data_IF_090124842590
#
_entry.id   IF_090124842590
#
_cell.length_a   1.000
_cell.length_b   1.000
_cell.length_c   1.000
_cell.angle_alpha   90.00
_cell.angle_beta   90.00
_cell.angle_gamma   90.00
#
_symmetry.space_group_name_H-M   'P 1'
#
loop_
_entity.id
_entity.type
_entity.pdbx_description
1 polymer ?
#
# COMPACT_ATOMS: atom_id res chain seq x y z
N UNK A 1 -33.21 25.00 -45.20
CA UNK A 1 -34.03 24.39 -45.08
C UNK A 1 -34.93 23.78 -46.31
N UNK A 2 -35.84 23.23 -46.39
CA UNK A 2 -36.65 22.55 -47.99
C UNK A 2 -37.30 23.89 -48.61
N UNK A 3 -36.80 25.31 -47.96
CA UNK A 3 -37.62 26.28 -48.89
C UNK A 3 -36.41 26.96 -48.92
N UNK A 4 -34.78 26.80 -48.87
CA UNK A 4 -33.50 27.72 -49.56
C UNK A 4 -33.15 29.06 -48.30
N UNK A 5 -33.94 28.82 -47.19
CA UNK A 5 -33.86 30.04 -46.10
C UNK A 5 -32.51 29.09 -45.69
N UNK A 6 -31.49 29.71 -44.90
CA UNK A 6 -30.26 29.96 -43.87
C UNK A 6 -31.32 29.66 -42.55
N UNK A 7 -31.16 28.33 -42.04
CA UNK A 7 -31.59 28.54 -40.85
C UNK A 7 -30.27 27.69 -39.84
N UNK A 8 -30.13 28.46 -38.34
CA UNK A 8 -28.79 28.15 -37.42
C UNK A 8 -29.02 26.89 -37.23
N UNK A 9 -28.32 25.97 -37.70
CA UNK A 9 -28.37 24.33 -36.96
C UNK A 9 -28.16 24.36 -35.50
N UNK A 10 -28.61 23.49 -34.73
CA UNK A 10 -28.25 23.28 -33.55
C UNK A 10 -27.41 21.93 -32.89
N UNK A 11 -26.28 22.74 -32.24
CA UNK A 11 -25.68 21.34 -32.11
C UNK A 11 -25.72 21.60 -30.80
N UNK A 12 -26.38 20.38 -30.39
CA UNK A 12 -26.76 19.63 -28.80
C UNK A 12 -25.25 18.72 -28.61
N UNK A 13 -24.74 18.77 -27.31
CA UNK A 13 -23.58 17.97 -26.68
C UNK A 13 -23.87 17.53 -25.59
N UNK A 14 -23.72 16.17 -25.36
CA UNK A 14 -23.75 16.05 -23.72
C UNK A 14 -22.30 14.92 -23.58
N UNK A 15 -22.08 15.30 -22.31
CA UNK A 15 -20.57 14.95 -21.69
C UNK A 15 -21.10 14.15 -20.42
N UNK A 16 -20.46 13.13 -20.19
CA UNK A 16 -20.36 12.75 -19.05
C UNK A 16 -18.96 11.76 -18.53
N UNK A 17 -18.42 12.00 -17.36
CA UNK A 17 -17.19 11.65 -17.11
C UNK A 17 -17.64 10.63 -15.43
N UNK A 18 -16.68 9.22 -15.84
CA UNK A 18 -16.71 9.05 -14.38
C UNK A 18 -15.35 8.59 -14.17
N UNK A 19 -15.38 8.42 -12.73
CA UNK A 19 -14.00 8.33 -12.48
C UNK A 19 -13.51 6.88 -11.88
N UNK A 20 -12.91 6.01 -12.34
CA UNK A 20 -12.34 4.76 -11.45
C UNK A 20 -10.86 4.42 -10.50
N UNK A 21 -11.30 5.01 -9.40
CA UNK A 21 -10.11 5.55 -8.72
C UNK A 21 -9.01 4.37 -8.44
N UNK A 22 -9.41 2.99 -8.66
CA UNK A 22 -8.89 1.95 -8.59
C UNK A 22 -8.29 1.92 -9.87
N UNK A 23 -8.37 2.04 -10.92
CA UNK A 23 -7.87 1.63 -12.55
C UNK A 23 -6.48 2.31 -12.60
N UNK A 24 -5.45 1.59 -13.02
CA UNK A 24 -4.08 2.05 -13.87
C UNK A 24 -4.35 2.10 -14.94
N UNK A 25 -5.39 2.19 -15.36
CA UNK A 25 -5.44 2.53 -17.29
C UNK A 25 -5.33 3.95 -17.17
N UNK A 26 -5.36 4.52 -18.47
CA UNK A 26 -4.68 5.98 -18.99
C UNK A 26 -6.22 6.47 -18.84
N UNK A 27 -6.82 6.53 -20.31
CA UNK A 27 -8.45 6.96 -20.44
C UNK A 27 -9.17 6.33 -21.01
N UNK A 28 -10.35 6.49 -21.04
CA UNK A 28 -11.50 5.68 -21.58
C UNK A 28 -12.23 6.59 -22.49
N UNK A 29 -11.86 6.82 -23.45
CA UNK A 29 -13.26 7.53 -24.44
C UNK A 29 -14.11 7.01 -25.30
N UNK A 30 -15.30 7.18 -24.68
CA UNK A 30 -16.81 6.88 -25.68
C UNK A 30 -16.82 7.53 -26.61
N UNK A 31 -17.14 7.66 -27.68
CA UNK A 31 -17.80 8.60 -28.68
C UNK A 31 -18.81 8.37 -29.39
N UNK A 32 -20.40 9.15 -29.85
CA UNK A 32 -21.00 9.05 -30.61
C UNK A 32 -21.67 10.15 -31.40
N UNK A 33 -21.27 10.61 -32.85
CA UNK A 33 -21.68 11.64 -33.61
C UNK A 33 -22.83 11.95 -34.33
N UNK A 34 -24.07 11.73 -34.09
CA UNK A 34 -25.17 11.65 -35.02
C UNK A 34 -26.12 9.89 -34.65
N UNK A 35 -25.34 9.47 -33.63
CA UNK A 35 -25.65 8.04 -33.11
C UNK A 35 -24.65 6.90 -33.86
N UNK A 36 -24.02 8.31 -34.80
CA UNK A 36 -22.58 6.80 -35.27
C UNK A 36 -21.35 6.81 -34.51
N UNK A 37 -21.05 5.68 -33.82
CA UNK A 37 -19.72 5.40 -32.98
C UNK A 37 -18.31 6.09 -33.67
N UNK A 38 -17.49 6.84 -32.39
CA UNK A 38 -16.19 7.17 -33.52
C UNK A 38 -15.10 6.51 -32.79
N UNK A 39 -14.61 5.11 -33.43
CA UNK A 39 -14.35 4.53 -33.07
C UNK A 39 -12.76 5.03 -33.15
N UNK A 40 -12.00 5.63 -33.77
CA UNK A 40 -10.89 6.17 -33.70
C UNK A 40 -10.41 7.58 -33.13
N UNK A 41 -11.72 8.04 -32.87
CA UNK A 41 -11.76 9.16 -32.33
C UNK A 41 -12.33 10.74 -33.24
N UNK A 42 -11.37 11.90 -32.89
CA UNK A 42 -11.27 12.85 -33.91
C UNK A 42 -11.24 13.73 -33.01
N UNK A 43 -11.56 14.94 -33.98
CA UNK A 43 -11.19 16.60 -33.14
C UNK A 43 -11.58 16.72 -31.72
N UNK A 44 -13.39 16.34 -32.14
CA UNK A 44 -13.91 16.70 -30.44
C UNK A 44 -13.56 15.87 -29.37
N UNK A 45 -12.99 14.71 -29.31
CA UNK A 45 -12.56 14.29 -28.20
C UNK A 45 -11.41 15.03 -28.03
N UNK A 46 -10.21 14.81 -28.49
CA UNK A 46 -8.81 15.61 -28.42
C UNK A 46 -9.17 17.18 -27.96
N UNK A 47 -10.18 18.10 -28.27
CA UNK A 47 -10.73 19.32 -27.64
C UNK A 47 -11.11 19.41 -26.78
N UNK A 48 -12.08 18.31 -26.25
CA UNK A 48 -12.85 18.04 -24.48
C UNK A 48 -11.47 17.69 -23.59
N UNK A 49 -10.27 16.85 -24.42
CA UNK A 49 -9.44 16.15 -23.20
C UNK A 49 -8.71 17.45 -22.87
N UNK A 50 -8.03 18.07 -24.30
CA UNK A 50 -6.94 19.27 -23.91
C UNK A 50 -7.79 20.12 -22.89
N UNK A 51 -9.44 20.41 -23.06
CA UNK A 51 -9.70 21.86 -21.79
C UNK A 51 -9.35 20.77 -20.83
N UNK A 52 -10.13 19.97 -20.78
CA UNK A 52 -10.42 19.28 -18.96
C UNK A 52 -9.49 19.15 -18.67
N UNK A 53 -7.77 18.65 -19.11
CA UNK A 53 -6.62 18.74 -18.30
C UNK A 53 -5.85 19.95 -18.50
N UNK A 54 -6.15 20.63 -19.14
CA UNK A 54 -5.70 22.85 -18.65
C UNK A 54 -6.30 23.13 -17.68
N UNK A 55 -8.10 22.74 -17.35
CA UNK A 55 -8.60 23.39 -16.59
C UNK A 55 -8.64 23.25 -14.60
N UNK A 56 -8.03 21.43 -15.19
CA UNK A 56 -7.66 20.94 -13.76
C UNK A 56 -6.63 20.83 -13.35
N UNK A 57 -5.35 21.49 -14.70
CA UNK A 57 -3.33 22.00 -14.32
C UNK A 57 -3.79 23.35 -14.02
N UNK A 58 -4.52 24.11 -14.18
CA UNK A 58 -4.61 25.91 -13.87
C UNK A 58 -4.97 25.62 -12.28
N UNK A 59 -6.24 24.94 -12.21
CA UNK A 59 -6.56 24.76 -10.53
C UNK A 59 -5.23 24.46 -9.33
N UNK A 60 -4.99 23.18 -10.16
CA UNK A 60 -3.68 22.86 -9.21
C UNK A 60 -2.50 24.28 -9.19
N UNK A 61 -2.00 24.57 -10.17
CA UNK A 61 -1.14 25.16 -10.65
C UNK A 61 -0.08 25.73 -9.04
N UNK A 62 -1.62 26.34 -8.46
CA UNK A 62 -0.48 27.05 -6.87
C UNK A 62 -0.90 26.16 -6.38
N UNK A 63 -0.98 25.11 -5.92
CA UNK A 63 -0.54 23.61 -4.89
C UNK A 63 0.98 23.44 -5.60
N UNK A 64 0.71 23.03 -7.05
CA UNK A 64 1.83 22.00 -7.75
C UNK A 64 3.14 22.95 -7.49
N UNK A 65 3.03 24.28 -7.44
CA UNK A 65 4.02 25.09 -7.31
C UNK A 65 4.56 25.06 -5.46
N UNK A 66 3.70 25.54 -4.67
CA UNK A 66 3.95 25.29 -3.31
C UNK A 66 4.49 24.04 -3.20
N UNK A 67 4.62 22.96 -3.51
CA UNK A 67 5.01 21.44 -3.38
C UNK A 67 5.77 21.33 -4.37
N UNK A 68 6.25 22.33 -5.37
CA UNK A 68 7.41 22.03 -6.46
C UNK A 68 7.50 20.66 -7.55
N UNK A 69 6.31 20.47 -6.94
CA UNK A 69 5.62 19.25 -8.74
C UNK A 69 5.07 19.63 -9.86
N UNK A 70 5.99 18.83 -10.90
CA UNK A 70 5.10 19.45 -12.29
C UNK A 70 3.81 18.32 -12.45
N UNK A 71 2.71 18.61 -12.99
CA UNK A 71 1.42 17.81 -13.52
C UNK A 71 1.36 17.52 -14.89
N UNK A 72 1.54 16.21 -15.29
CA UNK A 72 1.52 15.30 -16.43
C UNK A 72 -0.14 15.19 -16.64
N UNK A 73 0.04 15.21 -18.07
CA UNK A 73 -1.52 14.97 -18.38
C UNK A 73 -1.84 13.32 -18.32
N UNK A 74 -1.37 12.39 -17.70
CA UNK A 74 -1.64 11.15 -17.11
C UNK A 74 -2.04 11.30 -15.48
N UNK A 75 -1.56 11.83 -14.69
CA UNK A 75 -1.67 12.37 -13.42
C UNK A 75 -3.36 12.57 -13.25
N UNK A 76 -3.98 13.76 -14.35
CA UNK A 76 -5.24 14.00 -14.69
C UNK A 76 -6.05 12.68 -15.10
N UNK A 77 -5.71 11.95 -16.26
CA UNK A 77 -6.05 11.05 -17.15
C UNK A 77 -6.29 10.00 -16.61
N UNK A 78 -5.35 9.23 -15.79
CA UNK A 78 -5.34 7.86 -15.30
C UNK A 78 -6.98 7.59 -14.63
N UNK A 79 -7.63 6.85 -15.01
CA UNK A 79 -9.11 6.08 -14.32
C UNK A 79 -9.94 6.53 -14.72
N UNK A 80 -9.75 7.41 -15.58
CA UNK A 80 -11.02 8.54 -16.10
C UNK A 80 -11.97 7.98 -17.84
N UNK A 81 -13.07 7.78 -17.46
CA UNK A 81 -13.90 7.42 -18.49
C UNK A 81 -14.83 8.54 -19.16
N UNK A 82 -14.56 9.18 -20.21
CA UNK A 82 -15.49 9.68 -20.96
C UNK A 82 -16.46 9.15 -21.88
N UNK A 83 -17.73 9.60 -22.08
CA UNK A 83 -19.06 9.76 -22.47
C UNK A 83 -19.31 10.51 -22.99
N UNK A 84 -19.03 10.64 -24.53
CA UNK A 84 -19.54 12.00 -25.13
C UNK A 84 -20.75 11.61 -26.40
N UNK A 85 -21.93 12.16 -26.45
CA UNK A 85 -22.54 12.32 -27.76
C UNK A 85 -22.83 13.91 -27.74
N UNK A 86 -22.71 13.99 -29.15
CA UNK A 86 -22.90 14.90 -30.16
C UNK A 86 -23.90 14.60 -31.16
N UNK A 87 -25.08 15.65 -31.27
CA UNK A 87 -25.72 16.11 -32.44
C UNK A 87 -25.40 17.01 -33.19
N UNK A 88 -25.12 17.31 -34.70
CA UNK A 88 -24.92 18.80 -35.42
C UNK A 88 -24.92 18.18 -36.71
N UNK A 89 -25.29 19.35 -37.62
CA UNK A 89 -25.94 19.55 -38.93
C UNK A 89 -24.39 19.44 -39.60
N UNK A 90 -24.47 17.87 -40.71
CA UNK A 90 -23.42 18.22 -41.54
C UNK A 90 -22.03 17.70 -41.12
N UNK A 91 -21.96 16.58 -40.31
CA UNK A 91 -20.81 16.26 -39.84
C UNK A 91 -20.12 15.92 -41.12
N UNK A 92 -18.94 15.97 -40.58
CA UNK A 92 -17.44 15.87 -41.83
C UNK A 92 -16.65 14.53 -40.97
N UNK A 93 -16.63 13.25 -41.48
CA UNK A 93 -15.80 12.05 -41.31
C UNK A 93 -14.56 12.51 -42.33
N UNK A 94 -13.26 11.71 -41.85
CA UNK A 94 -12.04 11.48 -42.57
C UNK A 94 -12.43 10.62 -43.55
N UNK A 95 -13.09 9.32 -43.29
CA UNK A 95 -13.40 8.69 -44.13
C UNK A 95 -14.62 7.82 -44.43
N UNK A 96 -14.99 7.23 -45.50
CA UNK A 96 -16.53 6.82 -45.55
C UNK A 96 -17.18 5.73 -44.67
N UNK A 97 -15.93 5.09 -43.57
CA UNK A 97 -16.29 4.33 -42.27
C UNK A 97 -16.67 5.27 -41.34
N UNK A 98 -16.63 6.80 -41.09
CA UNK A 98 -17.26 7.73 -40.37
C UNK A 98 -16.58 7.33 -38.59
N UNK A 99 -15.50 6.48 -38.93
CA UNK A 99 -15.11 6.36 -37.71
C UNK A 99 -14.03 7.35 -36.96
N UNK A 100 -14.10 8.44 -37.73
CA UNK A 100 -13.23 9.46 -36.87
C UNK A 100 -13.32 11.53 -37.81
N UNK A 101 -13.65 12.06 -36.58
CA UNK A 101 -14.52 13.51 -37.27
C UNK A 101 -13.34 14.24 -37.14
N UNK A 102 -13.82 15.05 -39.01
CA UNK A 102 -12.76 16.26 -38.72
C UNK A 102 -13.16 17.54 -38.04
N UNK A 103 -11.91 18.13 -37.84
CA UNK A 103 -12.45 19.91 -37.66
C UNK A 103 -13.66 20.22 -38.09
N UNK A 104 -14.23 20.66 -36.93
CA UNK A 104 -15.30 22.11 -37.40
C UNK A 104 -15.23 23.19 -36.47
N UNK A 105 -15.37 24.25 -36.77
CA UNK A 105 -14.50 25.52 -36.15
C UNK A 105 -16.02 25.60 -35.14
N UNK A 106 -17.17 25.28 -35.91
CA UNK A 106 -18.26 25.80 -34.66
C UNK A 106 -18.52 24.72 -33.49
N UNK A 107 -18.08 23.23 -33.78
CA UNK A 107 -18.15 22.04 -32.88
C UNK A 107 -17.06 22.75 -31.83
N UNK A 108 -15.76 23.21 -32.44
CA UNK A 108 -14.65 23.49 -31.50
C UNK A 108 -15.61 24.64 -30.56
N UNK A 109 -16.11 26.17 -30.91
CA UNK A 109 -17.09 26.97 -29.98
C UNK A 109 -17.87 26.71 -29.32
N UNK A 110 -18.76 25.44 -29.64
CA UNK A 110 -19.65 24.69 -28.73
C UNK A 110 -18.69 23.93 -27.70
N UNK A 111 -18.06 23.33 -27.89
CA UNK A 111 -16.87 22.65 -26.98
C UNK A 111 -16.60 23.17 -25.71
N UNK A 112 -15.82 24.63 -26.66
CA UNK A 112 -15.36 25.54 -25.26
C UNK A 112 -16.76 25.90 -24.41
N UNK A 113 -17.59 26.80 -25.02
CA UNK A 113 -18.88 27.00 -24.58
C UNK A 113 -19.10 25.80 -22.97
N UNK A 114 -19.57 24.77 -23.51
CA UNK A 114 -19.85 24.17 -22.92
C UNK A 114 -18.77 23.33 -22.14
N UNK A 115 -17.80 23.27 -22.20
CA UNK A 115 -16.59 22.78 -21.11
C UNK A 115 -16.61 24.57 -19.94
N UNK A 116 -16.29 25.39 -20.08
CA UNK A 116 -16.28 26.83 -19.98
C UNK A 116 -17.74 27.39 -18.86
N UNK A 117 -18.92 26.71 -19.14
CA UNK A 117 -19.81 26.82 -18.21
C UNK A 117 -19.91 25.93 -17.06
N UNK A 118 -19.44 24.40 -17.38
CA UNK A 118 -19.69 23.29 -16.50
C UNK A 118 -18.43 22.83 -16.07
N UNK A 119 -17.34 23.43 -15.90
CA UNK A 119 -16.09 22.70 -15.77
C UNK A 119 -15.80 23.37 -14.17
N UNK A 120 -16.14 24.66 -14.19
CA UNK A 120 -16.28 25.58 -12.39
C UNK A 120 -16.86 24.68 -11.45
N UNK A 121 -18.11 24.37 -11.86
CA UNK A 121 -18.57 23.60 -10.96
C UNK A 121 -18.39 22.09 -10.82
N UNK A 122 -17.78 21.22 -11.89
CA UNK A 122 -17.28 20.25 -11.59
C UNK A 122 -16.35 20.31 -10.80
N UNK A 123 -15.31 21.24 -10.86
CA UNK A 123 -14.09 21.56 -10.04
C UNK A 123 -14.22 21.40 -8.56
N UNK A 124 -15.11 22.60 -7.84
CA UNK A 124 -16.16 22.82 -7.13
C UNK A 124 -16.56 21.73 -6.19
N UNK A 125 -17.22 20.41 -7.09
CA UNK A 125 -17.87 19.55 -6.55
C UNK A 125 -16.95 18.06 -6.07
N UNK A 126 -16.11 18.39 -7.06
CA UNK A 126 -15.14 16.83 -6.97
C UNK A 126 -13.74 17.43 -6.34
N UNK A 127 -13.76 18.13 -5.49
CA UNK A 127 -12.43 18.12 -4.47
C UNK A 127 -11.39 16.90 -3.93
N UNK A 128 -11.88 15.98 -4.09
CA UNK A 128 -11.60 14.72 -3.84
C UNK A 128 -10.91 14.00 -4.92
N UNK A 129 -11.41 13.99 -5.92
CA UNK A 129 -10.57 13.98 -7.16
C UNK A 129 -9.03 14.89 -7.49
N UNK A 130 -9.11 16.22 -7.06
CA UNK A 130 -8.45 16.72 -7.01
C UNK A 130 -7.26 17.03 -6.35
N UNK A 131 -7.55 16.18 -4.72
CA UNK A 131 -6.75 15.93 -3.95
C UNK A 131 -5.89 14.53 -4.49
N UNK A 132 -6.58 13.25 -5.42
CA UNK A 132 -5.92 12.14 -5.84
C UNK A 132 -5.06 12.74 -6.73
N UNK A 133 -5.33 13.57 -7.43
CA UNK A 133 -4.28 14.10 -8.70
C UNK A 133 -2.87 14.35 -7.99
N UNK A 134 -3.17 15.34 -7.14
CA UNK A 134 -1.85 15.92 -6.23
C UNK A 134 -1.55 14.45 -5.59
N UNK A 135 -1.96 13.46 -5.42
CA UNK A 135 -1.52 12.58 -4.85
C UNK A 135 -0.65 11.46 -5.83
N UNK A 136 -1.46 11.01 -6.91
CA UNK A 136 -0.48 10.75 -7.82
C UNK A 136 0.60 11.19 -8.81
N UNK A 137 0.49 12.87 -8.73
CA UNK A 137 1.79 13.55 -9.03
C UNK A 137 2.61 13.32 -8.17
N UNK A 138 2.59 13.85 -6.52
CA UNK A 138 3.73 13.38 -5.51
C UNK A 138 3.95 12.31 -5.48
N UNK A 139 3.73 11.06 -5.85
CA UNK A 139 4.00 9.63 -6.22
C UNK A 139 5.23 9.59 -7.18
N UNK A 140 4.14 9.99 -8.46
CA UNK A 140 5.50 10.28 -10.09
C UNK A 140 6.60 10.99 -9.52
N UNK A 141 6.86 11.76 -8.66
CA UNK A 141 7.75 13.09 -8.89
C UNK A 141 8.85 12.19 -7.27
N UNK A 142 8.12 11.88 -6.46
CA UNK A 142 8.84 10.70 -5.38
C UNK A 142 9.71 9.58 -6.31
N UNK A 143 9.06 8.87 -7.04
CA UNK A 143 9.89 8.07 -7.94
C UNK A 143 10.99 8.41 -9.32
N UNK A 144 10.54 9.56 -9.69
CA UNK A 144 11.29 10.21 -10.41
C UNK A 144 13.01 10.50 -10.30
N UNK A 145 12.52 11.31 -8.65
CA UNK A 145 13.66 11.96 -7.84
C UNK A 145 14.65 10.34 -7.83
N UNK A 146 14.00 9.24 -7.24
CA UNK A 146 14.33 7.91 -6.45
C UNK A 146 15.31 7.80 -7.80
N UNK A 147 14.75 7.32 -8.73
CA UNK A 147 15.33 7.12 -10.21
C UNK A 147 16.35 7.96 -10.63
N UNK A 148 16.36 8.90 -10.51
CA UNK A 148 17.22 10.28 -10.98
C UNK A 148 18.54 9.82 -9.81
N UNK A 149 18.56 9.86 -8.24
CA UNK A 149 19.29 9.60 -7.26
C UNK A 149 20.52 8.34 -7.57
N UNK A 150 19.23 7.31 -7.96
CA UNK A 150 19.67 5.94 -7.96
C UNK A 150 20.80 6.08 -9.33
N UNK A 151 20.63 6.54 -9.96
CA UNK A 151 21.61 6.62 -11.53
C UNK A 151 23.10 7.22 -11.23
N UNK A 152 22.52 8.34 -10.36
CA UNK A 152 23.89 9.22 -9.89
C UNK A 152 24.51 8.14 -9.10
N UNK A 153 24.37 7.61 -8.22
CA UNK A 153 24.54 6.80 -6.77
C UNK A 153 25.34 5.69 -7.68
N UNK A 154 24.69 4.70 -8.94
CA UNK A 154 25.45 4.13 -9.32
C UNK A 154 26.12 4.32 -10.16
N UNK A 155 26.59 5.59 -10.62
CA UNK A 155 27.64 6.34 -11.39
C UNK A 155 28.67 6.20 -10.47
N UNK A 156 28.85 6.23 -9.38
CA UNK A 156 29.76 6.76 -8.06
C UNK A 156 30.46 5.31 -7.83
N UNK A 157 29.88 4.27 -7.51
CA UNK A 157 30.59 3.44 -6.82
C UNK A 157 30.35 1.60 -7.62
N UNK A 158 30.90 1.35 -8.71
CA UNK A 158 31.38 -0.72 -8.50
C UNK A 158 31.79 -0.76 -7.44
N UNK A 159 31.84 -0.30 -5.90
CA UNK A 159 32.46 -0.67 -5.29
C UNK A 159 31.66 -1.93 -4.81
N UNK A 160 32.89 -2.98 -4.60
CA UNK A 160 32.73 -4.51 -3.93
C UNK A 160 32.12 -3.69 -2.64
N UNK A 161 30.76 -4.64 -1.29
CA UNK A 161 30.38 -4.08 -0.59
C UNK A 161 31.65 -4.67 0.15
N UNK A 162 31.88 -3.68 1.22
CA UNK A 162 33.42 -4.51 1.95
C UNK A 162 32.55 -5.45 2.72
N UNK A 163 31.26 -4.80 3.75
CA UNK A 163 30.94 -5.72 5.09
C UNK A 163 30.51 -7.17 4.26
N UNK A 164 29.89 -7.36 3.14
CA UNK A 164 28.94 -8.27 2.49
C UNK A 164 29.96 -9.66 2.37
N UNK A 165 29.34 -10.70 3.26
CA UNK A 165 29.51 -12.12 3.11
C UNK A 165 29.32 -12.96 1.40
N UNK A 166 29.58 -12.24 0.49
CA UNK A 166 29.12 -12.93 -0.93
C UNK A 166 28.97 -14.47 -0.94
N UNK A 167 28.30 -15.08 -1.84
CA UNK A 167 28.20 -16.50 -2.26
C UNK A 167 28.50 -17.11 -3.23
N UNK A 168 28.94 -17.96 -3.73
CA UNK A 168 30.01 -18.21 -4.74
C UNK A 168 29.35 -18.96 -5.85
N UNK A 169 27.85 -18.91 -5.46
CA UNK A 169 27.33 -19.64 -7.14
C UNK A 169 27.35 -18.20 -7.60
N UNK A 170 27.53 -18.22 -9.24
CA UNK A 170 27.38 -17.37 -10.15
C UNK A 170 26.42 -17.44 -11.25
N UNK A 171 26.41 -18.61 -11.89
CA UNK A 171 25.20 -19.13 -12.57
C UNK A 171 24.12 -18.57 -12.52
N UNK A 172 23.21 -19.54 -11.31
CA UNK A 172 21.92 -19.89 -11.04
C UNK A 172 22.25 -18.96 -9.59
N UNK A 173 21.23 -17.80 -9.37
CA UNK A 173 21.25 -16.59 -8.23
C UNK A 173 19.83 -16.75 -7.87
N UNK A 174 19.15 -17.88 -8.21
CA UNK A 174 17.44 -18.38 -8.01
C UNK A 174 17.73 -19.12 -6.42
N UNK A 175 18.67 -19.67 -6.34
CA UNK A 175 18.77 -20.55 -5.23
C UNK A 175 19.70 -19.90 -3.96
N UNK A 176 20.03 -18.31 -4.27
CA UNK A 176 20.80 -17.84 -3.25
C UNK A 176 19.77 -17.27 -2.39
N UNK A 177 20.31 -16.81 -0.88
CA UNK A 177 19.92 -16.52 0.63
C UNK A 177 20.87 -15.52 1.20
N UNK A 178 20.36 -14.31 1.11
CA UNK A 178 20.91 -13.41 2.02
C UNK A 178 20.58 -13.25 3.16
N UNK A 179 21.67 -13.45 4.07
CA UNK A 179 21.03 -12.88 5.56
C UNK A 179 21.55 -11.37 5.87
N UNK A 180 20.59 -11.17 6.61
CA UNK A 180 20.89 -9.75 7.30
C UNK A 180 20.40 -9.77 8.70
N UNK A 181 22.28 -9.56 8.74
CA UNK A 181 22.60 -10.14 10.58
C UNK A 181 22.39 -8.63 11.61
N UNK A 182 21.79 -8.63 13.05
CA UNK A 182 22.12 -7.93 13.25
C UNK A 182 23.69 -7.95 14.20
N UNK A 183 24.36 -6.89 14.35
CA UNK A 183 25.53 -6.62 14.98
C UNK A 183 27.05 -7.42 13.68
N UNK A 184 27.63 -7.02 14.06
CA UNK A 184 29.10 -7.62 13.84
C UNK A 184 29.31 -9.03 14.08
N UNK A 185 29.12 -9.17 15.43
CA UNK A 185 28.79 -10.27 16.26
C UNK A 185 28.22 -11.60 15.64
N UNK A 186 27.40 -11.70 15.03
CA UNK A 186 26.30 -12.56 14.50
C UNK A 186 27.15 -12.75 12.91
N UNK A 187 27.80 -11.89 12.44
CA UNK A 187 28.37 -12.30 11.26
C UNK A 187 29.36 -13.41 11.55
N UNK A 188 30.10 -13.04 12.60
CA UNK A 188 31.20 -14.54 12.64
C UNK A 188 30.49 -15.66 12.94
N UNK A 189 29.24 -16.18 13.57
CA UNK A 189 28.93 -17.17 13.58
C UNK A 189 28.45 -17.47 11.71
N UNK A 190 27.72 -16.45 11.49
CA UNK A 190 27.04 -16.91 10.16
C UNK A 190 28.18 -17.31 9.16
N UNK A 191 29.67 -16.85 9.48
CA UNK A 191 30.32 -17.18 8.52
C UNK A 191 31.32 -17.99 8.52
N UNK A 192 31.31 -18.92 9.51
CA UNK A 192 31.70 -20.58 9.95
C UNK A 192 30.77 -21.43 9.63
N UNK A 193 29.19 -21.14 10.43
CA UNK A 193 27.84 -22.09 9.57
C UNK A 193 27.59 -22.37 8.26
N UNK A 194 27.83 -21.29 7.44
CA UNK A 194 26.88 -20.83 6.35
C UNK A 194 27.28 -21.95 5.23
N UNK A 195 27.04 -22.25 4.02
CA UNK A 195 26.77 -23.07 2.54
C UNK A 195 27.34 -21.30 1.78
N UNK A 196 29.01 -21.93 1.92
CA UNK A 196 29.61 -20.78 0.57
C UNK A 196 28.59 -20.67 -0.57
N UNK A 197 28.10 -21.70 -0.84
CA UNK A 197 27.84 -21.75 -1.95
C UNK A 197 26.73 -21.05 -2.43
N UNK A 198 25.70 -21.10 -1.75
CA UNK A 198 24.71 -20.20 -1.63
C UNK A 198 24.16 -18.99 -0.88
N UNK A 199 25.04 -19.27 0.41
CA UNK A 199 24.61 -18.13 1.19
C UNK A 199 25.36 -16.92 1.59
N UNK A 200 24.91 -15.67 1.37
CA UNK A 200 25.41 -14.90 1.20
C UNK A 200 24.71 -13.98 3.37
N UNK A 201 25.69 -13.41 3.47
CA UNK A 201 25.35 -12.27 4.62
C UNK A 201 25.75 -11.13 4.81
N UNK A 202 25.26 -10.33 5.34
CA UNK A 202 25.69 -8.73 5.59
C UNK A 202 25.13 -8.34 7.45
N UNK A 203 26.24 -7.84 7.80
CA UNK A 203 25.78 -7.27 9.48
C UNK A 203 25.65 -5.57 8.87
N UNK A 204 23.97 -5.82 9.65
CA UNK A 204 23.57 -3.88 10.18
C UNK A 204 24.30 -3.60 11.47
N UNK A 205 24.99 -1.80 11.24
CA UNK A 205 25.22 -1.53 12.51
C UNK A 205 24.66 -0.74 13.33
N UNK A 206 23.88 -1.40 13.95
CA UNK A 206 22.25 -0.82 15.04
C UNK A 206 21.13 -0.76 14.42
N UNK A 207 20.12 0.10 14.90
CA UNK A 207 18.97 -0.24 14.39
C UNK A 207 18.62 0.61 13.23
N UNK A 208 18.34 -0.17 11.78
CA UNK A 208 17.53 0.96 10.87
C UNK A 208 17.20 1.99 10.88
N UNK A 209 17.11 3.03 10.03
CA UNK A 209 16.43 3.71 10.09
C UNK A 209 15.30 4.08 9.45
N UNK A 210 13.99 4.47 10.17
CA UNK A 210 12.36 4.36 9.66
C UNK A 210 12.31 5.20 8.69
N UNK A 211 12.36 4.26 7.19
CA UNK A 211 12.49 4.92 6.09
C UNK A 211 10.71 5.87 5.87
N UNK A 212 9.78 5.54 6.43
CA UNK A 212 8.63 6.78 6.25
C UNK A 212 8.73 7.94 6.89
N UNK A 213 9.52 8.13 7.59
CA UNK A 213 9.76 9.31 7.87
C UNK A 213 11.05 9.91 7.47
N UNK A 214 12.07 9.57 6.82
CA UNK A 214 13.51 9.71 6.56
C UNK A 214 13.07 10.73 4.79
N UNK A 215 13.44 11.63 4.40
CA UNK A 215 13.90 12.07 3.03
C UNK A 215 14.53 10.77 2.04
N UNK A 216 14.18 10.79 0.78
CA UNK A 216 14.98 9.79 -0.02
C UNK A 216 16.19 10.63 -0.04
N UNK A 217 16.83 10.82 0.21
CA UNK A 217 18.08 11.54 0.28
C UNK A 217 18.89 11.26 1.77
N UNK A 218 18.65 11.06 2.53
CA UNK A 218 18.64 10.47 3.82
C UNK A 218 18.70 8.98 3.67
N UNK A 219 17.84 8.55 3.35
CA UNK A 219 17.99 6.86 2.68
C UNK A 219 19.01 6.60 1.99
N UNK A 220 19.67 7.67 1.07
CA UNK A 220 20.15 7.05 -0.60
C UNK A 220 21.83 7.81 0.65
N UNK A 221 22.08 8.52 1.20
CA UNK A 221 23.50 8.98 1.89
C UNK A 221 23.55 7.39 2.87
N UNK A 222 22.37 7.09 3.59
CA UNK A 222 22.78 5.90 4.51
C UNK A 222 23.92 4.90 3.59
N UNK A 223 24.96 4.81 4.11
CA UNK A 223 25.42 3.42 4.01
C UNK A 223 25.17 2.43 4.06
N UNK A 224 24.25 1.76 5.18
CA UNK A 224 23.84 0.71 5.51
C UNK A 224 22.77 0.13 4.36
N UNK A 225 21.75 0.85 4.08
CA UNK A 225 20.85 0.59 2.92
C UNK A 225 21.44 0.52 1.77
N UNK A 226 22.44 1.62 1.38
CA UNK A 226 22.92 1.12 0.04
C UNK A 226 23.70 0.03 -0.18
N UNK A 227 24.71 -0.35 1.09
CA UNK A 227 25.08 -1.77 0.92
C UNK A 227 24.36 -2.70 0.61
N UNK A 228 22.97 -2.89 1.34
CA UNK A 228 21.69 -4.03 1.52
C UNK A 228 21.59 -3.83 -0.15
N UNK A 229 21.58 -2.55 -1.08
CA UNK A 229 20.58 -2.90 -1.89
C UNK A 229 21.73 -2.98 -3.02
N UNK A 230 22.87 -2.60 -2.72
CA UNK A 230 24.15 -3.54 -3.77
C UNK A 230 24.57 -4.84 -3.83
N UNK A 231 24.20 -5.24 -2.14
CA UNK A 231 24.46 -6.30 -1.87
C UNK A 231 22.79 -7.51 -2.91
N UNK A 232 22.04 -6.94 -2.74
CA UNK A 232 20.89 -8.06 -3.86
C UNK A 232 20.68 -7.67 -4.98
N UNK A 233 21.08 -6.33 -5.40
CA UNK A 233 20.77 -5.92 -6.89
C UNK A 233 19.95 -4.87 -7.11
N UNK A 234 19.13 -4.28 -5.94
CA UNK A 234 18.31 -3.80 -5.96
C UNK A 234 18.54 -2.11 -6.45
N UNK A 235 17.45 -1.47 -6.62
CA UNK A 235 18.04 -0.03 -7.14
C UNK A 235 16.10 0.95 -6.80
N UNK A 236 16.64 1.60 -6.21
CA UNK A 236 15.55 2.66 -5.28
C UNK A 236 14.78 3.33 -6.88
N UNK A 237 13.40 3.02 -6.76
CA UNK A 237 12.86 3.70 -7.79
C UNK A 237 12.79 2.87 -8.94
N UNK A 238 12.92 1.56 -8.87
CA UNK A 238 12.59 0.70 -9.75
C UNK A 238 12.08 -0.77 -9.31
N UNK A 239 11.37 -1.10 -10.25
CA UNK A 239 10.68 -2.42 -9.64
C UNK A 239 11.54 -4.06 -9.63
N UNK A 240 11.22 -4.48 -9.36
CA UNK A 240 12.38 -5.79 -9.18
C UNK A 240 12.78 -6.35 -10.54
N UNK A 241 13.80 -6.73 -11.01
CA UNK A 241 14.22 -6.84 -11.91
C UNK A 241 14.66 -8.67 -11.70
N UNK A 242 14.10 -9.52 -11.68
CA UNK A 242 14.09 -10.75 -11.09
C UNK A 242 15.51 -11.08 -11.78
N UNK A 243 16.16 -11.18 -13.11
CA UNK A 243 17.10 -11.70 -13.97
C UNK A 243 18.31 -11.00 -13.35
N UNK A 244 18.50 -9.90 -12.60
CA UNK A 244 19.45 -8.95 -11.93
C UNK A 244 19.24 -9.24 -10.35
N UNK A 245 18.90 -9.51 -10.25
CA UNK A 245 18.70 -9.62 -8.47
C UNK A 245 19.92 -10.86 -7.88
N UNK A 246 20.59 -10.31 -7.40
CA UNK A 246 21.74 -12.02 -6.70
C UNK A 246 21.33 -12.41 -5.54
N UNK A 247 20.18 -12.24 -4.64
CA UNK A 247 19.55 -13.44 -3.74
C UNK A 247 18.11 -13.11 -4.28
N UNK A 248 17.71 -14.30 -4.27
CA UNK A 248 16.01 -14.42 -4.61
C UNK A 248 15.25 -14.13 -3.11
N UNK A 249 16.26 -15.45 -1.83
CA UNK A 249 15.89 -15.02 -0.90
C UNK A 249 16.65 -14.39 0.05
N UNK A 250 15.92 -13.60 1.02
CA UNK A 250 16.11 -12.58 1.86
C UNK A 250 16.02 -12.64 3.15
N UNK A 251 16.98 -13.00 4.13
CA UNK A 251 16.47 -13.61 5.20
C UNK A 251 16.62 -12.33 6.29
N UNK A 252 16.13 -11.97 7.48
CA UNK A 252 15.90 -11.28 8.33
C UNK A 252 16.34 -12.12 9.67
N UNK A 253 17.68 -12.32 10.15
CA UNK A 253 18.18 -13.20 11.23
C UNK A 253 18.85 -11.97 12.36
N UNK A 254 17.38 -11.67 13.27
CA UNK A 254 18.16 -10.56 14.59
C UNK A 254 17.64 -11.62 15.61
N UNK A 255 18.40 -10.51 16.91
CA UNK A 255 17.59 -11.52 18.35
C UNK A 255 16.31 -11.65 18.64
N UNK A 256 16.16 -12.43 19.32
CA UNK A 256 14.70 -13.06 20.21
C UNK A 256 14.02 -12.09 21.18
N UNK A 257 14.61 -10.37 20.73
CA UNK A 257 14.43 -9.80 22.39
C UNK A 257 13.59 -8.67 20.85
N UNK A 258 13.53 -7.43 22.27
CA UNK A 258 12.34 -6.58 21.77
C UNK A 258 12.76 -5.70 20.63
N UNK A 259 14.38 -5.63 20.61
CA UNK A 259 15.67 -4.63 19.96
C UNK A 259 15.46 -5.38 18.53
N UNK A 260 15.76 -6.77 18.24
CA UNK A 260 15.53 -7.71 16.86
C UNK A 260 13.97 -7.56 16.58
N UNK A 261 13.04 -7.43 17.46
CA UNK A 261 11.78 -7.07 16.96
C UNK A 261 11.94 -6.09 16.13
N UNK A 262 12.45 -4.76 16.89
CA UNK A 262 12.52 -3.53 15.90
C UNK A 262 13.23 -3.40 14.86
N UNK A 263 14.39 -4.30 14.48
CA UNK A 263 15.15 -4.13 13.38
C UNK A 263 14.64 -4.74 12.27
N UNK A 264 13.38 -6.24 12.66
CA UNK A 264 12.93 -7.15 11.60
C UNK A 264 11.75 -6.04 11.58
N UNK A 265 10.70 -5.21 12.07
CA UNK A 265 9.98 -4.57 11.62
C UNK A 265 10.49 -2.73 10.62
N UNK A 266 11.69 -2.63 11.16
CA UNK A 266 12.37 -1.83 10.26
C UNK A 266 12.11 -2.20 9.19
N UNK A 267 13.04 -3.08 8.90
CA UNK A 267 13.84 -3.91 7.84
C UNK A 267 12.35 -4.42 6.73
N UNK A 268 10.96 -4.76 7.48
CA UNK A 268 10.15 -5.18 6.75
C UNK A 268 9.11 -3.66 5.97
N UNK A 269 9.71 -2.74 6.79
CA UNK A 269 9.12 -1.00 6.23
C UNK A 269 9.88 -1.00 5.48
N UNK A 270 11.15 -0.94 5.20
CA UNK A 270 12.03 -0.46 4.39
C UNK A 270 11.87 -1.50 2.87
N UNK A 271 11.80 -2.86 2.80
CA UNK A 271 10.96 -3.38 1.83
C UNK A 271 10.28 -3.17 0.88
N UNK A 272 9.01 -3.43 1.90
CA UNK A 272 7.65 -3.37 1.50
C UNK A 272 7.67 -1.61 1.15
N UNK A 273 8.28 -0.43 1.56
CA UNK A 273 7.54 0.52 0.59
C UNK A 273 8.33 1.32 -0.48
N UNK A 274 9.04 -0.03 -0.93
CA UNK A 274 10.22 0.39 -2.20
C UNK A 274 10.01 -1.02 -3.17
N UNK A 275 9.80 -1.84 -2.65
CA UNK A 275 9.84 -3.18 -3.30
C UNK A 275 8.65 -4.52 -2.62
N UNK A 276 7.59 -4.16 -2.80
CA UNK A 276 6.35 -4.93 -1.97
C UNK A 276 6.49 -6.33 -3.14
N UNK A 277 6.61 -6.13 -3.90
CA UNK A 277 7.03 -7.84 -4.67
C UNK A 277 7.47 -8.53 -4.33
N UNK A 278 8.71 -8.27 -3.76
CA UNK A 278 9.85 -9.08 -3.16
C UNK A 278 8.52 -9.64 -1.58
N UNK A 279 7.30 -9.30 -1.17
CA UNK A 279 6.74 -10.10 -0.38
C UNK A 279 6.04 -11.15 -1.01
N UNK A 280 5.28 -10.38 -2.37
CA UNK A 280 4.18 -11.38 -3.28
C UNK A 280 5.16 -12.45 -3.65
N UNK A 281 6.36 -12.32 -3.62
CA UNK A 281 7.08 -13.73 -4.10
C UNK A 281 7.27 -14.44 -2.92
N UNK A 282 7.23 -14.11 -1.69
CA UNK A 282 7.80 -14.82 -0.63
C UNK A 282 9.21 -14.80 -0.40
N UNK A 283 10.04 -13.67 -1.02
CA UNK A 283 11.38 -13.59 -0.82
C UNK A 283 11.97 -13.05 0.48
N UNK A 284 11.51 -12.75 1.16
CA UNK A 284 11.32 -11.69 2.39
C UNK A 284 10.82 -12.96 3.47
N UNK A 285 11.74 -13.34 4.12
CA UNK A 285 11.74 -14.58 5.49
C UNK A 285 12.53 -13.78 6.72
N UNK A 286 12.06 -14.29 7.58
CA UNK A 286 12.59 -14.39 9.09
C UNK A 286 13.16 -15.37 9.57
N UNK A 287 14.24 -15.60 9.95
CA UNK A 287 14.84 -16.68 10.71
C UNK A 287 14.82 -16.56 12.32
N UNK A 288 14.25 -17.50 13.00
CA UNK A 288 14.33 -17.63 14.54
C UNK A 288 15.67 -18.54 14.86
N UNK A 289 15.94 -17.62 15.96
CA UNK A 289 17.02 -18.41 16.82
C UNK A 289 16.86 -19.55 17.62
N UNK A 290 17.20 -21.01 17.91
CA UNK A 290 16.71 -21.42 18.90
C UNK A 290 17.35 -20.53 20.43
N UNK A 291 15.63 -20.90 21.12
CA UNK A 291 15.86 -20.75 22.46
C UNK A 291 16.77 -21.49 23.66
N UNK A 292 16.49 -22.38 23.09
CA UNK A 292 17.78 -23.41 24.07
C UNK A 292 18.09 -24.55 23.23
N UNK A 293 19.49 -24.85 23.80
CA UNK A 293 20.38 -26.05 23.35
C UNK A 293 20.48 -26.77 24.28
N UNK A 294 19.40 -28.33 24.25
CA UNK A 294 19.54 -29.15 25.41
C UNK A 294 20.28 -30.30 25.30
N UNK A 295 21.22 -30.70 25.55
CA UNK A 295 22.35 -31.64 25.51
C UNK A 295 21.01 -33.08 26.02
N UNK A 296 21.38 -33.99 25.92
CA UNK A 296 20.37 -35.13 26.04
C UNK A 296 21.58 -36.48 25.90
N UNK A 297 21.28 -37.69 26.10
CA UNK A 297 21.88 -38.72 25.93
C UNK A 297 21.66 -39.28 24.44
N UNK A 298 20.58 -38.80 23.57
CA UNK A 298 20.62 -38.89 22.09
C UNK A 298 21.27 -37.60 21.28
N UNK A 299 21.85 -36.78 21.85
CA UNK A 299 22.88 -35.84 21.37
C UNK A 299 22.18 -34.49 21.55
N UNK A 300 22.54 -33.43 21.09
CA UNK A 300 21.88 -32.01 21.23
C UNK A 300 20.62 -31.87 20.39
N UNK A 301 19.65 -31.33 20.60
CA UNK A 301 18.33 -30.83 20.91
C UNK A 301 18.12 -29.24 20.94
N UNK A 302 17.78 -28.86 19.73
CA UNK A 302 17.73 -27.22 19.43
C UNK A 302 15.94 -26.60 19.34
N UNK A 303 15.53 -26.22 20.36
CA UNK A 303 14.32 -25.49 20.62
C UNK A 303 14.15 -23.83 20.67
N UNK A 304 12.51 -24.06 20.34
CA UNK A 304 12.89 -22.45 19.64
C UNK A 304 11.77 -21.27 20.71
N UNK A 305 11.02 -22.47 21.68
CA UNK A 305 10.16 -22.16 22.59
C UNK A 305 10.22 -22.60 23.70
N UNK A 306 9.86 -22.25 25.00
CA UNK A 306 9.94 -22.33 26.04
C UNK A 306 8.75 -23.55 26.41
N UNK A 307 7.58 -23.61 25.93
CA UNK A 307 6.45 -24.49 25.57
C UNK A 307 7.71 -26.06 24.93
N UNK A 308 8.11 -25.44 23.66
CA UNK A 308 8.75 -27.08 23.59
C UNK A 308 10.00 -27.53 24.37
N UNK A 309 10.20 -26.48 25.18
CA UNK A 309 11.29 -27.41 26.52
C UNK A 309 10.71 -28.01 27.66
N UNK A 310 8.92 -27.43 27.98
CA UNK A 310 8.46 -28.39 28.77
C UNK A 310 7.61 -29.49 28.38
N UNK A 311 7.34 -29.56 27.21
CA UNK A 311 6.77 -30.72 26.30
C UNK A 311 8.03 -31.57 26.48
N UNK A 312 9.35 -31.30 26.24
CA UNK A 312 11.24 -32.41 26.16
C UNK A 312 10.61 -32.96 27.89
N UNK A 313 10.76 -31.84 28.32
CA UNK A 313 10.88 -32.55 30.01
C UNK A 313 9.32 -33.89 30.86
N UNK A 314 8.48 -33.07 29.67
CA UNK A 314 7.07 -34.23 30.26
C UNK A 314 7.56 -35.33 29.55
N UNK A 315 8.47 -35.51 28.27
CA UNK A 315 8.65 -36.85 27.71
C UNK A 315 9.83 -37.43 28.42
N UNK A 316 9.50 -38.07 29.70
CA UNK A 316 10.31 -39.02 30.53
C UNK A 316 11.56 -39.87 29.88
N UNK A 317 10.90 -40.14 29.13
CA UNK A 317 11.45 -40.97 27.56
C UNK A 317 13.53 -40.33 27.95
N UNK A 318 13.59 -38.95 27.48
CA UNK A 318 14.68 -38.88 26.72
C UNK A 318 15.81 -37.55 27.90
N UNK A 319 16.89 -38.10 29.15
CA UNK A 319 17.54 -38.07 29.90
C UNK A 319 18.43 -36.41 29.24
N UNK A 320 17.75 -35.30 30.05
CA UNK A 320 18.33 -34.02 30.21
C UNK A 320 19.38 -34.09 30.60
N UNK A 321 20.88 -33.76 30.53
CA UNK A 321 22.08 -33.44 31.11
C UNK A 321 22.38 -32.46 31.33
N UNK A 322 22.43 -31.20 29.95
CA UNK A 322 22.53 -29.73 30.14
C UNK A 322 20.98 -28.88 29.36
N UNK A 323 21.43 -28.05 30.05
CA UNK A 323 19.92 -27.22 29.21
C UNK A 323 20.94 -25.64 29.06
N UNK A 324 20.97 -25.16 27.85
CA UNK A 324 21.92 -23.95 27.86
C UNK A 324 20.94 -23.04 26.99
N UNK A 325 20.61 -21.63 27.45
CA UNK A 325 20.02 -20.59 26.73
C UNK A 325 20.69 -19.22 26.16
N UNK A 326 20.14 -19.49 25.18
CA UNK A 326 20.72 -18.22 24.24
C UNK A 326 20.09 -17.45 24.60
N UNK A 327 20.91 -15.90 24.39
CA UNK A 327 20.01 -14.19 24.68
C UNK A 327 20.05 -14.12 23.48
N UNK A 328 21.05 -14.18 22.94
CA UNK A 328 21.51 -13.05 21.49
C UNK A 328 22.25 -14.37 20.56
N UNK A 329 22.27 -13.73 19.31
CA UNK A 329 23.13 -14.25 18.35
C UNK A 329 24.64 -14.90 18.19
N UNK A 330 25.31 -14.39 19.27
CA UNK A 330 26.42 -14.15 19.68
C UNK A 330 26.87 -15.18 20.61
N UNK A 331 25.96 -15.46 21.18
CA UNK A 331 25.90 -16.52 22.46
C UNK A 331 26.22 -18.06 22.02
N UNK A 332 24.96 -17.90 20.53
CA UNK A 332 24.79 -19.48 19.83
C UNK A 332 26.19 -20.21 19.71
N UNK A 333 25.97 -21.77 19.83
CA UNK A 333 26.78 -22.18 19.56
C UNK A 333 27.37 -22.64 18.09
N UNK A 334 28.41 -23.22 17.48
CA UNK A 334 29.00 -23.58 15.85
C UNK A 334 27.45 -24.31 15.46
N UNK A 335 27.60 -25.57 16.09
CA UNK A 335 26.26 -26.34 16.13
C UNK A 335 24.78 -25.61 15.91
N UNK A 336 24.25 -24.89 16.62
CA UNK A 336 23.19 -23.84 16.69
C UNK A 336 23.38 -23.29 15.56
N UNK A 337 24.34 -22.11 15.08
CA UNK A 337 24.43 -21.58 13.78
C UNK A 337 24.27 -22.71 12.44
N UNK A 338 25.11 -23.80 12.58
CA UNK A 338 24.63 -24.83 11.41
C UNK A 338 23.10 -25.38 11.49
N UNK A 339 22.58 -25.67 12.67
CA UNK A 339 21.04 -25.72 12.71
C UNK A 339 20.46 -24.62 12.40
N UNK A 340 20.31 -23.69 12.07
CA UNK A 340 19.68 -22.07 11.65
C UNK A 340 19.74 -22.01 10.30
N UNK A 341 21.10 -22.72 9.89
CA UNK A 341 21.61 -22.42 8.55
C UNK A 341 21.18 -23.72 7.82
N UNK A 342 21.00 -24.90 8.18
CA UNK A 342 20.50 -26.40 7.53
C UNK A 342 19.21 -26.05 7.08
N UNK A 343 18.23 -25.08 7.76
CA UNK A 343 16.27 -25.43 7.13
C UNK A 343 16.27 -24.78 5.74
N UNK A 344 15.39 -25.52 5.56
CA UNK A 344 14.78 -25.43 3.99
C UNK A 344 14.06 -24.49 4.23
N UNK A 345 13.31 -24.12 4.98
CA UNK A 345 12.43 -22.66 4.93
C UNK A 345 12.14 -22.09 6.13
N UNK A 346 12.62 -20.61 5.97
CA UNK A 346 12.27 -19.84 7.32
C UNK A 346 10.48 -18.90 7.17
N UNK A 347 10.64 -18.21 8.08
CA UNK A 347 8.98 -18.09 8.41
C UNK A 347 8.98 -16.73 7.11
N UNK A 348 7.98 -17.46 5.86
CA UNK A 348 7.97 -16.18 4.91
C UNK A 348 6.84 -14.70 5.96
N UNK A 349 6.79 -14.10 5.26
CA UNK A 349 6.36 -12.51 5.21
C UNK A 349 5.25 -12.47 3.86
N UNK A 350 4.24 -13.11 4.24
CA UNK A 350 3.18 -12.56 3.22
C UNK A 350 2.07 -11.86 3.48
N UNK A 351 1.56 -11.18 2.19
CA UNK A 351 0.68 -9.90 2.07
C UNK A 351 -0.88 -10.05 1.75
N UNK A 352 -1.45 -10.49 2.23
CA UNK A 352 -2.87 -10.81 2.37
C UNK A 352 -3.75 -10.03 1.29
N UNK A 353 -3.91 -8.37 1.80
CA UNK A 353 -4.18 -7.57 1.34
C UNK A 353 -3.18 -6.18 1.24
N UNK A 354 -2.63 -5.96 0.09
CA UNK A 354 -1.96 -4.90 -0.13
C UNK A 354 -2.42 -3.13 0.77
N UNK A 355 -4.04 -3.10 0.50
CA UNK A 355 -4.30 -1.79 1.59
C UNK A 355 -4.00 -1.63 2.90
N UNK A 356 -4.86 -2.69 3.30
CA UNK A 356 -4.52 -3.18 4.69
C UNK A 356 -3.07 -2.98 5.11
N UNK A 357 -2.22 -3.74 4.94
CA UNK A 357 -0.77 -3.92 4.90
C UNK A 357 -0.15 -2.26 4.79
N UNK A 358 -0.67 -1.17 3.72
CA UNK A 358 0.11 -0.27 3.42
C UNK A 358 -0.77 0.82 4.52
N UNK A 359 -2.08 0.59 4.92
CA UNK A 359 -2.44 1.27 6.56
C UNK A 359 -1.83 1.08 7.80
N UNK A 360 -1.52 -0.01 7.84
CA UNK A 360 -0.68 -0.18 9.04
C UNK A 360 0.69 -0.03 8.95
N UNK A 361 1.40 -0.23 8.00
CA UNK A 361 2.63 0.49 7.91
C UNK A 361 2.45 1.90 8.47
N UNK A 362 1.57 2.56 8.10
CA UNK A 362 1.24 4.37 8.08
C UNK A 362 0.85 4.40 9.63
N UNK A 363 0.02 3.76 10.21
CA UNK A 363 -0.01 3.76 11.55
C UNK A 363 1.90 3.64 12.57
N UNK A 364 1.93 2.33 11.87
CA UNK A 364 3.08 2.10 13.18
C UNK A 364 4.27 2.51 12.57
N UNK A 365 4.49 3.28 11.69
CA UNK A 365 5.64 4.30 11.35
C UNK A 365 5.62 5.41 10.84
N UNK A 366 4.42 6.18 10.51
CA UNK A 366 4.28 7.59 10.14
C UNK A 366 4.47 8.77 11.20
N UNK A 367 4.44 9.62 10.74
CA UNK A 367 4.71 10.55 11.27
C UNK A 367 3.67 11.05 12.79
N UNK A 368 2.28 11.03 12.26
CA UNK A 368 1.88 10.27 13.62
C UNK A 368 1.25 9.95 14.23
N UNK A 369 1.76 10.30 16.02
CA UNK A 369 1.74 9.38 16.89
C UNK A 369 0.02 8.39 17.68
N UNK A 370 -0.77 9.63 17.43
CA UNK A 370 -2.21 9.26 17.81
C UNK A 370 -2.74 7.92 17.30
N UNK A 371 -2.55 7.72 15.72
CA UNK A 371 -3.39 6.69 15.73
C UNK A 371 -2.34 4.65 16.30
N UNK A 372 -1.14 5.34 16.23
CA UNK A 372 -0.25 4.31 16.73
C UNK A 372 -0.46 3.96 18.26
N UNK A 373 -0.94 5.24 19.09
CA UNK A 373 -0.90 5.13 20.73
C UNK A 373 -2.40 4.88 20.66
N UNK A 374 -3.52 5.03 19.86
CA UNK A 374 -4.73 3.79 19.98
C UNK A 374 -4.61 2.81 19.94
N UNK A 375 -3.62 2.81 18.47
CA UNK A 375 -3.73 0.87 18.44
C UNK A 375 -2.71 0.23 19.89
N UNK A 376 -2.01 0.62 20.39
CA UNK A 376 -1.36 -0.06 21.42
C UNK A 376 -2.70 -0.12 22.44
N UNK A 377 -3.32 0.91 22.98
CA UNK A 377 -4.54 0.93 24.15
C UNK A 377 -5.25 -0.19 23.82
N UNK A 378 -5.54 -0.47 22.46
CA UNK A 378 -7.19 -0.81 21.85
C UNK A 378 -6.22 -2.44 22.33
N UNK A 379 -5.03 -2.83 22.23
CA UNK A 379 -4.62 -4.51 22.12
C UNK A 379 -4.22 -4.65 23.34
N UNK A 380 -4.01 -3.61 24.06
CA UNK A 380 -3.74 -3.99 25.71
C UNK A 380 -5.10 -4.64 26.34
N UNK A 381 -6.25 -4.47 25.53
CA UNK A 381 -7.62 -4.71 26.23
C UNK A 381 -8.11 -6.34 26.09
N UNK A 382 -7.57 -6.43 25.17
CA UNK A 382 -7.64 -8.17 24.72
C UNK A 382 -6.86 -8.98 25.58
N UNK A 383 -5.65 -9.41 25.94
CA UNK A 383 -4.87 -9.78 26.69
C UNK A 383 -4.75 -9.91 28.13
N UNK A 384 -6.05 -9.80 29.21
CA UNK A 384 -6.10 -9.76 30.20
C UNK A 384 -7.37 -10.94 30.58
N UNK A 385 -7.07 -12.12 30.64
CA UNK A 385 -7.32 -13.03 31.10
C UNK A 385 -6.58 -14.44 31.49
N UNK A 386 -6.49 -14.26 32.03
CA UNK A 386 -6.21 -15.82 33.33
C UNK A 386 -6.34 -15.83 34.58
N UNK A 387 -7.28 -16.55 35.07
CA UNK A 387 -8.04 -16.32 36.15
C UNK A 387 -7.45 -16.33 38.04
N UNK A 388 -8.36 -16.25 38.23
CA UNK A 388 -9.63 -16.79 39.59
C UNK A 388 -8.80 -16.79 41.17
N UNK A 389 -9.15 -16.46 41.70
CA UNK A 389 -9.00 -16.82 43.43
C UNK A 389 -10.82 -16.83 43.90
N UNK A 390 -11.19 -16.87 44.78
CA UNK A 390 -12.44 -17.01 45.60
C UNK A 390 -12.46 -15.92 46.43
N UNK A 391 -14.06 -15.35 46.89
CA UNK A 391 -14.19 -15.06 47.61
C UNK A 391 -14.10 -14.94 48.84
N UNK A 392 -13.31 -14.41 50.33
CA UNK A 392 -13.60 -15.02 51.56
C UNK A 392 -14.09 -13.53 52.12
N UNK A 393 -15.67 -13.36 52.91
CA UNK A 393 -16.37 -12.37 53.37
C UNK A 393 -15.26 -11.71 54.78
N UNK A 394 -15.78 -10.54 54.60
CA UNK A 394 -14.79 -9.76 55.69
C UNK A 394 -15.04 -8.10 55.92
N UNK A 395 -16.45 -7.44 55.79
CA UNK A 395 -16.19 -6.05 56.94
C UNK A 395 -16.31 -4.78 55.82
N UNK A 396 -17.07 -4.03 56.13
CA UNK A 396 -17.73 -3.08 55.66
C UNK A 396 -16.74 -1.54 56.22
N UNK A 397 -16.34 -0.72 55.93
CA UNK A 397 -16.66 0.78 55.83
C UNK A 397 -16.42 1.98 54.91
N UNK A 398 -16.94 2.93 54.70
CA UNK A 398 -16.98 3.42 53.83
C UNK A 398 -16.00 4.60 53.56
N UNK A 399 -15.03 5.60 52.81
CA UNK A 399 -16.23 6.58 51.81
C UNK A 399 -15.93 7.14 50.59
N UNK A 400 -16.97 7.58 49.93
CA UNK A 400 -16.92 8.96 48.75
C UNK A 400 -15.71 8.99 47.93
N UNK A 401 -15.89 9.60 46.92
CA UNK A 401 -15.21 10.00 45.83
C UNK A 401 -15.15 10.12 44.38
N UNK A 402 -16.05 10.53 43.64
CA UNK A 402 -16.08 11.03 42.42
C UNK A 402 -16.10 9.81 41.03
N UNK A 403 -17.21 8.93 40.97
CA UNK A 403 -17.66 8.77 39.39
C UNK A 403 -19.20 9.20 39.15
N UNK A 404 -18.71 10.32 38.63
CA UNK A 404 -20.77 11.08 38.30
C UNK A 404 -20.42 11.93 37.44
N UNK A 405 -19.63 11.88 36.17
CA UNK A 405 -19.31 12.66 34.78
C UNK A 405 -18.76 11.74 33.73
N UNK A 406 -20.15 10.12 33.33
CA UNK A 406 -19.77 10.00 32.36
C UNK A 406 -20.94 8.61 31.35
N UNK A 407 -21.90 8.68 32.73
CA UNK A 407 -22.70 7.93 32.32
C UNK A 407 -24.20 9.02 31.86
N UNK A 408 -24.50 10.20 31.75
CA UNK A 408 -25.07 11.20 31.28
C UNK A 408 -25.34 11.15 29.93
N UNK A 409 -24.33 11.14 28.88
CA UNK A 409 -24.61 11.51 27.35
C UNK A 409 -25.07 10.29 26.64
N UNK A 410 -24.59 9.49 26.88
CA UNK A 410 -24.91 7.88 26.26
C UNK A 410 -26.51 7.62 25.95
N UNK A 411 -27.24 8.17 27.14
CA UNK A 411 -28.79 7.81 27.13
C UNK A 411 -29.82 8.84 26.15
N UNK A 412 -29.33 9.75 26.04
CA UNK A 412 -29.70 11.10 24.94
C UNK A 412 -29.81 11.05 23.54
N UNK A 413 -29.04 9.89 23.02
CA UNK A 413 -28.70 9.61 21.53
C UNK A 413 -29.49 8.51 21.46
N UNK A 414 -29.60 7.34 21.22
CA UNK A 414 -30.38 6.36 21.61
C UNK A 414 -32.23 6.57 21.53
N UNK A 415 -32.48 7.58 21.89
CA UNK A 415 -34.12 7.63 21.95
C UNK A 415 -34.06 8.66 20.47
N UNK A 416 -33.20 9.10 20.60
CA UNK A 416 -33.84 9.91 18.94
C UNK A 416 -33.26 9.43 17.70
N UNK A 417 -32.75 8.21 17.60
CA UNK A 417 -32.64 7.26 16.13
C UNK A 417 -33.82 7.05 15.85
N UNK A 418 -34.32 6.51 17.13
CA UNK A 418 -35.50 5.20 17.04
C UNK A 418 -37.11 5.84 16.80
N UNK A 419 -37.38 7.40 16.52
CA UNK A 419 -38.48 8.51 16.04
C UNK A 419 -37.98 8.61 14.79
N UNK A 420 -37.08 8.56 14.11
CA UNK A 420 -36.47 8.66 12.75
C UNK A 420 -36.76 8.21 11.54
N UNK A 421 -36.83 6.15 12.31
CA UNK A 421 -36.68 5.42 11.78
C UNK A 421 -38.22 4.71 11.65
N UNK A 422 -38.86 5.23 12.46
CA UNK A 422 -41.14 5.15 11.84
C UNK A 422 -41.74 6.26 11.50
N UNK A 423 -40.89 7.23 11.35
CA UNK A 423 -41.46 7.95 10.65
C UNK A 423 -41.30 8.00 8.34
N UNK A 424 -40.44 7.64 8.51
CA UNK A 424 -39.92 7.15 7.32
C UNK A 424 -40.71 5.61 6.65
N UNK A 425 -40.84 4.74 7.63
CA UNK A 425 -41.55 3.68 6.80
C UNK A 425 -43.19 4.12 6.50
N UNK A 426 -43.94 5.00 7.13
CA UNK A 426 -45.53 5.43 7.31
C UNK A 426 -45.23 6.09 5.99
N UNK A 427 -44.21 7.28 5.01
CA UNK A 427 -44.42 7.96 4.40
C UNK A 427 -44.24 6.98 2.83
N UNK A 428 -43.67 5.70 2.36
CA UNK A 428 -43.17 4.81 1.96
C UNK A 428 -44.94 4.21 1.87
N UNK A 429 -45.61 3.57 2.37
CA UNK A 429 -46.79 3.20 2.56
C UNK A 429 -47.89 3.96 1.92
N UNK A 430 -48.21 5.31 2.26
CA UNK A 430 -48.81 6.55 1.55
C UNK A 430 -49.06 6.60 0.38
N UNK A 431 -47.72 6.38 -0.75
CA UNK A 431 -47.03 6.86 -1.89
C UNK A 431 -47.23 5.92 -2.66
N UNK A 432 -47.92 4.65 -2.23
CA UNK A 432 -48.01 3.73 -2.88
C UNK A 432 -49.36 3.21 -3.42
N UNK A 433 -50.24 3.59 -2.27
CA UNK A 433 -51.87 3.63 -2.55
C UNK A 433 -52.40 4.50 -3.46
N UNK A 434 -51.51 5.43 -3.53
CA UNK A 434 -52.15 6.81 -4.47
C UNK A 434 -51.91 6.79 -5.69
N UNK A 435 -50.50 5.93 -6.33
CA UNK A 435 -50.14 5.34 -7.31
C UNK A 435 -51.04 4.15 -8.31
N UNK A 436 -51.84 3.83 -6.99
CA UNK A 436 -52.83 2.43 -7.78
C UNK A 436 -54.00 2.92 -8.40
N UNK A 437 -55.01 4.07 -7.33
CA UNK A 437 -55.81 4.62 -7.71
C UNK A 437 -55.79 5.82 -9.11
N UNK A 438 -55.03 5.86 -9.54
CA UNK A 438 -54.40 6.70 -10.86
C UNK A 438 -54.35 6.25 -11.73
N UNK A 439 -54.37 4.98 -12.02
CA UNK A 439 -53.78 4.02 -12.85
C UNK A 439 -55.20 2.81 -13.55
N UNK A 440 -56.26 3.34 -12.83
CA UNK A 440 -57.74 2.41 -13.07
C UNK A 440 -58.67 3.18 -13.70
N UNK A 441 -58.70 4.67 -13.99
CA UNK A 441 -59.57 5.49 -14.82
C UNK A 441 -59.29 5.62 -15.87
N UNK A 442 -58.35 5.27 -16.30
CA UNK A 442 -57.85 5.92 -18.08
C UNK A 442 -58.00 4.25 -18.85
N UNK A 443 -58.64 2.70 -18.22
CA UNK A 443 -59.25 1.93 -19.03
C UNK A 443 -61.15 2.12 -18.73
N UNK A 444 -62.13 3.16 -18.94
CA UNK A 444 -63.55 3.05 -19.17
C UNK A 444 -63.46 4.22 -19.75
N UNK A 445 -63.71 4.93 -20.55
CA UNK A 445 -64.41 5.48 -21.61
C UNK A 445 -63.86 5.84 -23.19
#
# INVERSE_FOLDING_TARGET
NTKGKKVKGRIDMHLSITLDPSSDDRERFISFVNSTPTFDGGFHQDRFRRIFINSVKDKLERHSKKEKITLVDNDVLTGMTFICGITMPNPRFESQTKRKLVRDAHLEKGIEFLMNKYMDKFIRKNKDYLELVMERAKSRHKFQMLKDASKKSRKAKKQRVEKLLDANERRDRSQCTLFICEGDSAIGGLRSARNKLYQGGIALKGKPMNVAQANIKDILNNQEFLDIMASIGLTLGQEVEWDKLRYSNIVFLADSDVDGGHINTLLTNFFYSFWPELFEQGSIQIAKAPLFEVETDGGVVFLETPGQLEELKKKKTTKIKAIHRNKGLGEMSPDAWKYVMSRDTYTKITVDDKKTAKAMLEVCFGKDSNPRKDLLLDQEGENVSVTRTTPRKGAKTASTGEKKVAKKTAKKAAKKVTKKAAKKVTKKTAKATTKKATKKTTKKK
#
